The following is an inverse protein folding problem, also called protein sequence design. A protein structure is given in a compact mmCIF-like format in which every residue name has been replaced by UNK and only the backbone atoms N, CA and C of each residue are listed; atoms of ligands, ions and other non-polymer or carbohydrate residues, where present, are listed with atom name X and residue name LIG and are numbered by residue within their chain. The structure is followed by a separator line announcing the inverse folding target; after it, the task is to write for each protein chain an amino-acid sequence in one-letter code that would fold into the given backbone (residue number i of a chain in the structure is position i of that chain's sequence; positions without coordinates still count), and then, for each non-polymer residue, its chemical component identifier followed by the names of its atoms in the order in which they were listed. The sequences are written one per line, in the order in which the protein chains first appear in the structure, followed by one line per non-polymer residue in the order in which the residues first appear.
data_IF_722680534586
#
_entry.id   IF_722680534586
#
_cell.length_a   1.000
_cell.length_b   1.000
_cell.length_c   1.000
_cell.angle_alpha   90.00
_cell.angle_beta   90.00
_cell.angle_gamma   90.00
#
_symmetry.space_group_name_H-M   'P 1'
#
loop_
_entity.id
_entity.type
_entity.pdbx_description
1 polymer ?
#
# COMPACT_ATOMS: atom_id res chain seq x y z
N UNK A 1 1.91 3.78 31.07
CA UNK A 1 2.01 4.28 29.75
C UNK A 1 1.54 5.83 29.22
N UNK A 2 2.62 6.31 28.79
CA UNK A 2 2.44 7.76 28.42
C UNK A 2 1.78 7.92 27.05
N UNK A 3 1.52 9.04 26.67
CA UNK A 3 -0.03 8.83 25.33
C UNK A 3 1.06 8.61 24.37
N UNK A 4 2.35 8.99 24.13
CA UNK A 4 3.62 8.94 23.20
C UNK A 4 3.83 6.98 23.11
N UNK A 5 3.99 6.57 24.59
CA UNK A 5 4.13 5.22 24.64
C UNK A 5 3.19 4.08 23.83
N UNK A 6 1.70 4.72 23.71
CA UNK A 6 0.55 4.06 23.29
C UNK A 6 0.22 4.00 21.95
N UNK A 7 0.93 4.84 21.64
CA UNK A 7 0.91 5.30 19.77
C UNK A 7 1.87 4.98 19.17
N UNK A 8 3.15 4.60 19.77
CA UNK A 8 4.22 3.86 19.17
C UNK A 8 3.52 2.65 19.34
N UNK A 9 3.32 1.87 19.98
CA UNK A 9 3.40 0.60 20.43
C UNK A 9 2.03 0.10 18.91
N UNK A 10 0.97 1.08 19.07
CA UNK A 10 -0.01 0.52 18.35
C UNK A 10 0.52 0.88 16.53
N UNK A 11 1.03 2.02 16.55
CA UNK A 11 2.51 1.85 15.25
C UNK A 11 2.70 0.60 14.89
N UNK A 12 3.97 0.49 15.52
CA UNK A 12 4.52 -0.84 15.65
C UNK A 12 3.74 -2.02 15.59
N UNK A 13 2.19 -2.23 16.03
CA UNK A 13 1.68 -3.01 16.01
C UNK A 13 0.95 -3.30 14.27
N UNK A 14 0.49 -2.10 14.32
CA UNK A 14 0.33 -2.03 12.54
C UNK A 14 1.56 -2.20 11.36
N UNK A 15 2.55 -1.78 11.66
CA UNK A 15 3.36 -1.80 10.61
C UNK A 15 3.66 -3.67 10.53
N UNK A 16 3.81 -4.06 12.07
CA UNK A 16 4.41 -6.14 11.75
C UNK A 16 3.25 -6.75 11.10
N UNK A 17 1.44 -6.01 11.41
CA UNK A 17 0.54 -6.98 10.94
C UNK A 17 0.75 -6.48 9.43
N UNK A 18 0.98 -5.56 8.88
CA UNK A 18 0.69 -5.19 7.78
C UNK A 18 2.05 -5.81 6.82
N UNK A 19 3.35 -5.94 7.78
CA UNK A 19 4.76 -6.53 6.99
C UNK A 19 3.93 -8.14 6.42
N UNK A 20 3.46 -8.62 7.98
CA UNK A 20 2.91 -10.22 7.59
C UNK A 20 1.73 -10.09 6.78
N UNK A 21 1.06 -9.60 6.77
CA UNK A 21 0.01 -9.82 5.52
C UNK A 21 0.63 -9.17 4.14
N UNK A 22 1.21 -8.22 3.97
CA UNK A 22 2.27 -8.06 2.76
C UNK A 22 3.43 -9.12 2.14
N UNK A 23 3.72 -9.88 3.32
CA UNK A 23 4.45 -11.40 2.70
C UNK A 23 3.74 -12.53 2.65
N UNK A 24 2.71 -12.86 2.96
CA UNK A 24 1.38 -13.65 3.31
C UNK A 24 0.72 -13.67 1.90
N UNK A 25 0.48 -12.36 1.77
CA UNK A 25 -0.70 -12.43 0.52
C UNK A 25 -1.22 -13.03 -0.52
N UNK A 26 -1.57 -13.78 -1.09
CA UNK A 26 -1.45 -13.58 -2.61
C UNK A 26 -2.22 -13.32 -3.37
N UNK A 27 -3.36 -12.74 -2.72
CA UNK A 27 -4.38 -11.57 -3.47
C UNK A 27 -3.81 -10.63 -3.56
N UNK A 28 -3.70 -9.49 -4.94
CA UNK A 28 -2.84 -8.68 -5.03
C UNK A 28 -3.97 -7.32 -4.46
N UNK A 29 -5.54 -7.38 -4.40
CA UNK A 29 -6.03 -6.05 -3.42
C UNK A 29 -5.22 -6.54 -2.04
N UNK A 30 -5.55 -7.91 -1.20
CA UNK A 30 -5.00 -7.84 0.42
C UNK A 30 -3.25 -7.35 0.15
N UNK A 31 -2.56 -7.62 -0.66
CA UNK A 31 -0.99 -6.34 -0.38
C UNK A 31 -1.44 -5.35 -0.51
N UNK A 32 -2.24 -4.98 -1.63
CA UNK A 32 -2.04 -3.22 -1.71
C UNK A 32 -3.04 -2.73 -0.24
N UNK A 33 -4.01 -3.53 0.03
CA UNK A 33 -4.22 -2.73 1.70
C UNK A 33 -3.60 -2.81 2.55
N UNK A 34 -2.50 -4.04 2.67
CA UNK A 34 -1.32 -4.18 3.26
C UNK A 34 -0.35 -2.71 3.10
N UNK A 35 -0.23 -2.43 1.99
CA UNK A 35 0.90 -1.59 1.83
C UNK A 35 0.34 -0.31 2.40
N UNK A 36 -0.93 -0.14 1.76
CA UNK A 36 -1.57 1.16 2.92
C UNK A 36 -1.22 1.52 4.06
N UNK A 37 -2.11 0.31 5.26
CA UNK A 37 -1.92 -0.15 6.55
C UNK A 37 -0.51 0.03 6.61
N UNK A 38 0.68 -0.29 6.00
CA UNK A 38 1.94 0.05 6.47
C UNK A 38 1.85 1.72 6.20
N UNK A 39 1.60 2.19 5.13
CA UNK A 39 1.95 3.44 5.23
C UNK A 39 1.08 4.31 6.01
N UNK A 40 -0.12 4.07 6.84
CA UNK A 40 -0.78 4.46 7.89
C UNK A 40 0.02 4.33 9.37
N UNK A 41 0.31 3.26 9.50
CA UNK A 41 1.49 3.00 10.53
C UNK A 41 2.89 4.00 10.72
N UNK A 42 3.47 3.71 9.56
CA UNK A 42 4.32 4.85 9.36
C UNK A 42 3.87 6.51 9.70
N UNK A 43 2.84 7.05 9.41
CA UNK A 43 2.43 7.87 9.60
C UNK A 43 1.90 8.40 11.08
N UNK A 44 1.58 7.33 11.49
CA UNK A 44 1.59 7.56 13.49
C UNK A 44 2.67 7.81 13.64
N UNK A 45 3.53 6.82 13.34
CA UNK A 45 5.32 7.06 14.14
C UNK A 45 5.52 8.44 14.23
N UNK A 46 5.49 9.54 12.91
CA UNK A 46 5.45 10.08 12.61
C UNK A 46 5.16 11.62 13.39
N UNK A 47 3.61 11.30 13.58
CA UNK A 47 2.57 11.90 14.41
C UNK A 47 3.32 12.15 15.62
N UNK A 48 3.66 10.71 16.26
CA UNK A 48 3.90 10.51 17.64
C UNK A 48 4.97 11.03 17.82
N UNK A 49 5.92 11.24 17.15
CA UNK A 49 7.15 11.86 17.16
C UNK A 49 6.92 13.25 16.83
N UNK A 50 6.56 13.69 16.40
CA UNK A 50 6.21 15.48 15.77
C UNK A 50 5.36 15.98 17.21
N UNK A 51 5.17 14.65 18.37
CA UNK A 51 4.18 15.20 19.82
C UNK A 51 5.07 15.26 20.76
N UNK A 52 6.98 14.74 20.46
CA UNK A 52 7.15 14.45 21.49
C UNK A 52 8.14 16.16 22.32
N UNK A 53 7.94 17.18 21.70
CA UNK A 53 8.16 18.81 21.93
C UNK A 53 6.95 19.63 21.84
N UNK A 54 7.37 20.33 22.75
CA UNK A 54 5.99 21.67 23.22
C UNK A 54 6.81 23.04 23.12
N UNK A 55 6.56 23.50 21.32
CA UNK A 55 5.40 23.19 20.79
C UNK A 55 5.88 21.90 19.61
N UNK A 56 4.70 21.40 18.67
CA UNK A 56 4.78 20.01 18.05
C UNK A 56 5.89 20.65 16.93
N UNK A 57 6.49 19.80 16.51
CA UNK A 57 7.03 20.17 15.00
C UNK A 57 6.61 19.87 13.99
N UNK A 58 6.53 21.57 13.69
CA UNK A 58 6.15 21.85 12.29
C UNK A 58 6.60 20.63 10.88
N UNK A 59 7.80 20.46 11.19
CA UNK A 59 8.17 20.10 9.74
C UNK A 59 8.24 17.98 9.86
N UNK A 60 7.63 17.52 11.24
CA UNK A 60 6.90 16.33 11.23
C UNK A 60 5.80 16.47 10.70
N UNK A 61 5.05 17.16 11.56
CA UNK A 61 3.41 17.47 10.96
C UNK A 61 3.02 18.45 9.26
N UNK A 62 4.05 18.49 8.60
CA UNK A 62 4.03 18.91 6.87
C UNK A 62 4.32 17.41 6.65
N UNK A 63 4.78 16.67 6.69
CA UNK A 63 5.60 15.05 6.57
C UNK A 63 4.22 14.61 6.44
N UNK A 64 3.48 14.35 7.68
CA UNK A 64 1.74 13.51 7.99
C UNK A 64 1.30 13.88 6.97
N UNK A 65 1.07 15.59 6.74
CA UNK A 65 0.06 15.80 5.98
C UNK A 65 0.04 15.22 4.40
N UNK A 66 1.77 15.70 4.03
CA UNK A 66 1.79 15.44 2.47
C UNK A 66 1.96 13.74 2.41
N UNK A 67 1.94 12.64 3.26
CA UNK A 67 2.14 11.49 3.46
C UNK A 67 0.54 10.71 3.47
N UNK A 68 -0.69 11.43 3.83
CA UNK A 68 -1.80 11.49 4.02
C UNK A 68 -1.94 10.98 2.79
N UNK A 69 -2.11 12.27 1.57
CA UNK A 69 -1.93 12.34 0.38
C UNK A 69 -1.75 11.44 -0.06
N UNK A 70 -0.54 11.07 -0.51
CA UNK A 70 0.37 10.08 -0.84
C UNK A 70 0.14 8.58 -0.57
N UNK A 71 -0.99 8.49 0.73
CA UNK A 71 -0.99 7.60 1.01
C UNK A 71 -2.57 7.01 0.37
N UNK A 72 -3.16 8.11 0.41
CA UNK A 72 -4.77 7.91 0.06
C UNK A 72 -4.63 7.55 -1.96
N UNK A 73 -3.82 8.41 -2.64
CA UNK A 73 -3.45 8.44 -3.75
C UNK A 73 -2.37 7.22 -4.25
N UNK A 74 -1.84 6.69 -3.30
CA UNK A 74 -1.15 4.99 -3.46
C UNK A 74 -2.17 3.98 -4.16
N UNK A 75 -3.30 4.02 -3.04
CA UNK A 75 -4.66 3.05 -3.40
C UNK A 75 -4.97 3.21 -4.90
N UNK A 76 -5.18 4.58 -4.90
CA UNK A 76 -6.36 4.74 -6.91
C UNK A 76 -5.34 4.49 -7.73
N UNK A 77 -3.90 4.84 -7.81
CA UNK A 77 -2.94 4.22 -8.44
C UNK A 77 -2.95 2.42 -8.35
N UNK A 78 -2.79 2.31 -7.27
CA UNK A 78 -2.35 0.34 -7.47
C UNK A 78 -3.99 -0.24 -7.65
N UNK A 79 -5.13 0.21 -7.53
CA UNK A 79 -6.06 -0.39 -8.17
C UNK A 79 -6.36 0.13 -9.91
N UNK A 80 -5.67 0.58 -10.41
CA UNK A 80 -5.21 1.02 -11.58
C UNK A 80 -4.58 -0.20 -12.27
N UNK A 81 -3.63 0.13 -11.45
CA UNK A 81 -2.25 -1.34 -12.13
C UNK A 81 -2.34 -2.46 -11.52
N UNK A 82 -3.92 -2.62 -10.45
CA UNK A 82 -4.18 -4.37 -10.72
C UNK A 82 -5.14 -4.52 -11.70
N UNK A 83 -5.92 -3.19 -12.19
CA UNK A 83 -6.85 -3.88 -13.41
C UNK A 83 -6.16 -4.27 -14.37
N UNK A 84 -5.24 -3.12 -14.52
CA UNK A 84 -4.66 -3.54 -15.87
C UNK A 84 -3.76 -4.55 -16.34
N UNK A 85 -3.36 -5.29 -14.56
CA UNK A 85 -2.31 -5.96 -14.64
C UNK A 85 -3.54 -7.63 -15.33
N UNK A 86 -4.65 -7.57 -14.13
CA UNK A 86 -5.66 -8.64 -14.41
C UNK A 86 -6.29 -8.52 -16.45
N UNK A 87 -6.47 -7.39 -16.44
CA UNK A 87 -6.90 -7.48 -18.14
C UNK A 87 -6.02 -7.80 -19.14
N UNK A 88 -4.29 -7.80 -18.68
CA UNK A 88 -3.30 -8.08 -19.43
C UNK A 88 -2.76 -9.61 -19.41
N UNK A 89 -3.65 -9.86 -17.93
CA UNK A 89 -3.65 -11.72 -18.02
C UNK A 89 -4.70 -12.47 -18.72
N UNK A 90 -6.10 -11.73 -18.88
CA UNK A 90 -7.33 -12.62 -19.70
C UNK A 90 -7.00 -12.17 -21.46
N UNK A 91 -6.00 -11.05 -22.12
CA UNK A 91 -5.32 -11.02 -23.65
C UNK A 91 -4.94 -12.87 -23.92
N UNK A 92 -6.28 -13.35 -25.05
CA UNK A 92 -5.75 -14.51 -25.24
C UNK A 92 -4.59 -14.91 -25.88
N UNK A 93 -3.45 -15.68 -26.18
CA UNK A 93 -2.66 -15.73 -26.40
C UNK A 93 -3.11 -16.16 -28.10
N UNK A 94 -2.39 -15.87 -29.05
CA UNK A 94 -2.54 -15.71 -30.54
C UNK A 94 -2.07 -17.34 -30.72
N UNK A 95 -3.27 -18.43 -30.34
CA UNK A 95 -2.79 -20.03 -30.52
C UNK A 95 -4.19 -19.93 -31.02
N UNK A 96 -3.76 -19.73 -32.91
CA UNK A 96 -5.23 -20.77 -33.61
C UNK A 96 -5.10 -20.37 -34.83
N UNK A 97 -4.28 -19.34 -35.38
CA UNK A 97 -4.46 -18.72 -36.97
C UNK A 97 -3.30 -19.16 -37.71
N UNK A 98 -2.88 -20.13 -37.74
CA UNK A 98 -2.49 -21.07 -39.11
C UNK A 98 -1.86 -22.14 -39.18
N UNK A 99 -2.66 -22.89 -40.15
CA UNK A 99 -2.27 -24.12 -41.11
C UNK A 99 -3.51 -25.07 -40.87
N UNK A 100 -4.69 -24.66 -42.10
CA UNK A 100 -4.71 -25.78 -43.01
C UNK A 100 -5.93 -25.11 -44.00
N UNK A 101 -5.10 -24.86 -45.26
CA UNK A 101 -5.31 -24.54 -46.26
C UNK A 101 -4.56 -25.85 -47.12
N UNK A 102 -4.61 -27.17 -46.99
CA UNK A 102 -4.69 -27.65 -47.91
C UNK A 102 -6.25 -27.69 -48.63
N UNK A 103 -5.41 -26.84 -49.73
CA UNK A 103 -6.66 -27.90 -51.37
C UNK A 103 -5.61 -28.99 -51.90
N UNK A 104 -6.26 -29.21 -53.30
CA UNK A 104 -7.01 -28.64 -53.77
C UNK A 104 -8.42 -29.76 -53.92
#
# INVERSE_FOLDING_TARGET
MSTLEWYLWVAAALLGLACVRLLLARDPLVRLIAINVAGSGSLLVLVALAARTDPPDPVLHALVLTGIVITVAFTGVGLVLLRRAEEAAEAPGEDGAAGNGEGP
#
